data_IF_855573034968
#
_entry.id   IF_855573034968
#
_cell.length_a   1.000
_cell.length_b   1.000
_cell.length_c   1.000
_cell.angle_alpha   90.00
_cell.angle_beta   90.00
_cell.angle_gamma   90.00
#
_symmetry.space_group_name_H-M   'P 1'
#
loop_
_entity.id
_entity.type
_entity.pdbx_description
1 polymer ?
#
# COMPACT_ATOMS: atom_id res chain seq x y z
N UNK A 1 -18.02 -61.57 -28.52
CA UNK A 1 -17.42 -60.84 -29.03
C UNK A 1 -17.33 -59.45 -28.13
N UNK A 2 -16.60 -59.16 -26.46
CA UNK A 2 -17.05 -58.64 -25.71
C UNK A 2 -16.15 -57.19 -26.15
N UNK A 3 -17.03 -55.53 -26.71
CA UNK A 3 -16.53 -54.68 -26.93
C UNK A 3 -16.35 -53.92 -25.45
N UNK A 4 -15.24 -53.84 -25.18
CA UNK A 4 -14.92 -53.28 -24.24
C UNK A 4 -14.55 -51.36 -23.90
N UNK A 5 -15.61 -50.53 -23.46
CA UNK A 5 -15.55 -49.52 -24.14
C UNK A 5 -14.74 -48.77 -23.11
N UNK A 6 -13.54 -48.69 -22.84
CA UNK A 6 -12.49 -47.66 -22.06
C UNK A 6 -13.17 -46.30 -21.90
N UNK A 7 -13.87 -45.34 -21.01
CA UNK A 7 -13.83 -44.27 -21.04
C UNK A 7 -12.92 -43.65 -20.43
N UNK A 8 -12.31 -43.00 -20.94
CA UNK A 8 -10.96 -42.39 -20.42
C UNK A 8 -11.86 -40.93 -20.10
N UNK A 9 -11.74 -40.77 -18.45
CA UNK A 9 -12.45 -39.25 -18.28
C UNK A 9 -10.76 -38.79 -17.94
N UNK A 10 -11.09 -37.43 -18.45
CA UNK A 10 -10.40 -35.87 -18.96
C UNK A 10 -10.78 -35.44 -17.69
N UNK A 11 -9.42 -35.24 -16.51
CA UNK A 11 -9.91 -34.28 -15.86
C UNK A 11 -9.45 -32.79 -16.11
N UNK A 12 -9.68 -32.31 -16.52
CA UNK A 12 -9.54 -30.80 -16.70
C UNK A 12 -9.12 -30.30 -15.56
N UNK A 13 -8.51 -29.70 -15.19
CA UNK A 13 -8.04 -28.91 -13.78
C UNK A 13 -7.97 -27.52 -14.21
N UNK A 14 -9.18 -26.36 -14.41
CA UNK A 14 -9.01 -25.59 -14.06
C UNK A 14 -7.64 -25.07 -12.80
N UNK A 15 -6.92 -24.16 -13.57
CA UNK A 15 -5.94 -23.56 -12.83
C UNK A 15 -6.22 -21.99 -12.65
N UNK A 16 -6.89 -21.93 -11.44
CA UNK A 16 -7.63 -20.59 -11.00
C UNK A 16 -6.15 -19.80 -10.45
N UNK A 17 -5.62 -18.78 -11.16
CA UNK A 17 -4.68 -18.26 -11.27
C UNK A 17 -5.12 -16.98 -10.59
N UNK A 18 -4.69 -17.25 -8.86
CA UNK A 18 -5.09 -15.81 -7.99
C UNK A 18 -4.01 -14.54 -8.87
N UNK A 19 -5.01 -13.67 -9.77
CA UNK A 19 -3.61 -12.40 -9.91
C UNK A 19 -3.55 -11.62 -8.44
N UNK A 20 -2.21 -11.71 -8.25
CA UNK A 20 -2.12 -10.36 -7.66
C UNK A 20 -2.33 -8.95 -8.36
N UNK A 21 -3.11 -8.28 -8.04
CA UNK A 21 -3.35 -6.74 -8.32
C UNK A 21 -2.10 -5.84 -8.50
N UNK A 22 -1.37 -5.46 -9.07
CA UNK A 22 -0.19 -4.17 -8.84
C UNK A 22 -0.83 -3.31 -8.35
N UNK A 23 -0.41 -2.47 -6.97
CA UNK A 23 -0.53 -1.20 -6.84
C UNK A 23 -0.94 -0.12 -7.27
N UNK A 24 -1.74 0.65 -6.97
CA UNK A 24 -2.20 1.76 -8.12
C UNK A 24 -2.28 3.08 -7.49
N UNK A 25 -1.00 3.71 -7.90
CA UNK A 25 -0.75 5.43 -7.54
C UNK A 25 -2.17 6.16 -7.22
N UNK A 26 -3.01 5.96 -7.94
CA UNK A 26 -4.45 6.26 -8.49
C UNK A 26 -5.34 6.53 -7.91
N UNK A 27 -5.34 5.30 -7.18
CA UNK A 27 -6.47 4.80 -6.14
C UNK A 27 -6.07 5.55 -4.93
N UNK A 28 -4.43 5.20 -4.73
CA UNK A 28 -3.78 5.23 -3.33
C UNK A 28 -3.67 7.01 -3.31
N UNK A 29 -4.27 8.11 -4.16
CA UNK A 29 -4.00 9.19 -4.20
C UNK A 29 -5.30 9.88 -4.01
N UNK A 30 -6.69 8.83 -4.48
CA UNK A 30 -7.92 9.16 -4.13
C UNK A 30 -7.98 8.88 -2.64
N UNK A 31 -7.88 7.70 -2.10
CA UNK A 31 -7.68 7.76 -0.60
C UNK A 31 -6.87 8.05 0.37
N UNK A 32 -5.78 8.62 -0.21
CA UNK A 32 -5.00 10.11 -0.02
C UNK A 32 -5.77 11.01 0.44
N UNK A 33 -6.44 11.58 -0.67
CA UNK A 33 -7.04 12.88 -0.20
C UNK A 33 -8.11 12.55 0.60
N UNK A 34 -8.84 11.22 0.92
CA UNK A 34 -9.73 11.57 1.88
C UNK A 34 -9.27 11.32 3.20
N UNK A 35 -8.40 10.62 3.50
CA UNK A 35 -8.36 10.54 4.63
C UNK A 35 -6.97 10.68 5.17
N UNK A 36 -5.45 11.16 4.42
CA UNK A 36 -4.86 11.09 4.94
C UNK A 36 -4.20 12.92 4.43
N UNK A 37 -4.15 13.36 3.93
CA UNK A 37 -4.42 15.42 3.73
C UNK A 37 -3.50 15.98 4.46
N UNK A 38 -4.97 15.86 5.21
CA UNK A 38 -5.66 16.96 6.37
C UNK A 38 -4.10 17.16 7.25
N UNK A 39 -3.20 16.05 7.71
CA UNK A 39 -2.44 16.01 8.42
C UNK A 39 -0.71 15.91 7.75
N UNK A 40 -0.92 14.65 6.35
CA UNK A 40 0.56 14.87 6.10
C UNK A 40 0.57 15.13 4.22
N UNK A 41 -0.54 16.00 4.21
CA UNK A 41 -0.64 16.54 2.86
C UNK A 41 -1.06 15.71 1.61
N UNK A 42 -1.51 16.09 0.36
CA UNK A 42 -1.99 15.69 -0.75
C UNK A 42 -0.43 15.03 -1.04
N UNK A 43 0.54 16.16 -1.19
CA UNK A 43 1.90 16.20 -1.95
C UNK A 43 2.91 15.72 -1.12
N UNK A 44 2.23 14.90 -0.12
CA UNK A 44 3.26 14.42 1.04
C UNK A 44 4.05 15.15 1.72
N UNK A 45 3.58 16.71 2.18
CA UNK A 45 3.85 17.29 2.97
C UNK A 45 3.50 17.76 3.79
N UNK A 46 4.03 17.38 5.67
CA UNK A 46 3.37 17.12 6.42
C UNK A 46 2.77 18.70 6.67
N UNK A 47 1.26 18.68 6.82
CA UNK A 47 0.55 20.09 7.44
C UNK A 47 0.55 20.18 9.01
N UNK A 48 1.13 19.36 9.72
CA UNK A 48 0.87 19.51 10.74
C UNK A 48 2.12 19.12 11.65
N UNK A 49 2.82 19.77 12.66
CA UNK A 49 3.99 19.67 13.47
C UNK A 49 4.21 18.27 13.58
N UNK A 50 2.86 17.14 14.30
CA UNK A 50 3.39 16.02 14.71
C UNK A 50 3.42 15.20 13.59
N UNK A 51 2.72 15.06 12.09
CA UNK A 51 2.36 14.16 11.58
C UNK A 51 4.21 14.37 10.27
N UNK A 52 4.86 12.99 9.94
CA UNK A 52 5.99 13.15 9.31
C UNK A 52 5.63 13.86 7.69
N UNK A 53 6.77 13.74 7.15
CA UNK A 53 6.35 14.42 5.83
C UNK A 53 6.29 12.46 4.99
N UNK A 54 5.47 12.24 3.84
CA UNK A 54 5.28 11.11 3.15
C UNK A 54 5.84 11.14 2.08
N UNK A 55 6.44 12.34 1.07
CA UNK A 55 7.21 12.45 0.28
C UNK A 55 7.89 11.52 -0.39
N UNK A 56 7.83 11.01 -0.95
CA UNK A 56 9.10 9.83 -1.86
C UNK A 56 9.23 8.95 -1.37
N UNK A 57 8.67 8.68 -0.25
CA UNK A 57 9.18 7.61 0.95
C UNK A 57 9.30 6.12 0.71
N UNK A 58 10.28 5.36 0.69
CA UNK A 58 10.00 3.98 0.49
C UNK A 58 8.72 3.03 0.76
N UNK A 59 8.33 2.65 -0.12
CA UNK A 59 6.92 1.89 -0.50
C UNK A 59 7.29 0.76 0.51
N UNK A 60 8.06 0.03 0.30
CA UNK A 60 8.19 -0.72 1.67
C UNK A 60 7.64 -0.68 2.89
N UNK A 61 8.33 0.51 3.18
CA UNK A 61 8.48 1.00 5.00
C UNK A 61 7.14 1.29 4.92
N UNK A 62 6.14 2.11 3.68
CA UNK A 62 5.08 2.24 4.20
C UNK A 62 3.96 1.44 4.37
N UNK A 63 4.33 0.27 3.55
CA UNK A 63 3.41 -0.23 3.98
C UNK A 63 3.52 -1.60 5.15
N UNK A 64 5.07 -1.49 5.86
CA UNK A 64 4.90 -1.83 7.14
C UNK A 64 4.98 -1.20 8.15
N UNK A 65 4.80 0.04 7.83
CA UNK A 65 4.49 1.23 9.28
C UNK A 65 2.91 0.89 9.17
N UNK A 66 2.21 1.23 8.06
CA UNK A 66 0.36 1.01 8.25
C UNK A 66 0.00 -0.56 9.07
N UNK A 67 1.03 -1.30 8.18
CA UNK A 67 0.52 -3.03 9.01
C UNK A 67 0.49 -2.73 10.14
N UNK A 68 1.99 -2.04 10.86
CA UNK A 68 2.26 -2.46 12.01
C UNK A 68 1.18 -1.10 13.37
N UNK A 69 0.70 -0.17 12.83
CA UNK A 69 -0.34 0.70 13.21
C UNK A 69 -1.54 -0.01 13.02
N UNK A 70 -1.83 -0.66 12.14
CA UNK A 70 -3.44 -1.57 11.95
C UNK A 70 -3.38 -3.24 13.29
N UNK A 71 -1.97 -3.42 13.20
CA UNK A 71 -2.05 -5.10 14.13
C UNK A 71 -1.76 -4.27 15.56
N UNK A 72 -1.41 -3.17 15.72
CA UNK A 72 -1.13 -3.00 17.19
C UNK A 72 0.67 -3.12 16.99
N UNK A 73 1.23 -3.59 16.31
CA UNK A 73 3.00 -3.34 16.67
C UNK A 73 3.51 -1.94 16.91
N UNK A 74 2.67 -1.19 16.07
CA UNK A 74 3.09 0.15 16.18
C UNK A 74 2.07 0.71 16.77
N UNK A 75 1.83 1.83 17.68
CA UNK A 75 0.69 2.80 18.49
C UNK A 75 1.15 4.15 18.46
N UNK A 76 -0.28 4.72 17.93
CA UNK A 76 0.03 5.96 18.20
C UNK A 76 -1.74 6.23 17.70
N UNK A 77 -2.26 7.11 18.56
CA UNK A 77 -3.84 7.83 18.98
C UNK A 77 -4.37 7.80 17.49
N UNK A 78 -3.59 8.52 16.64
CA UNK A 78 -4.55 8.81 15.36
C UNK A 78 -3.96 7.98 14.64
N UNK A 79 -2.81 7.52 14.33
CA UNK A 79 -2.70 6.54 13.47
C UNK A 79 -3.10 5.04 13.50
N UNK A 80 -3.24 4.64 14.77
CA UNK A 80 -3.68 3.61 14.94
C UNK A 80 -5.17 3.10 14.71
N UNK A 81 -5.96 4.11 14.26
CA UNK A 81 -7.45 4.25 14.28
C UNK A 81 -7.52 4.28 12.54
N UNK A 82 -6.98 5.20 12.16
CA UNK A 82 -6.81 5.21 10.51
C UNK A 82 -6.58 4.06 9.83
N UNK A 83 -5.12 3.07 10.07
CA UNK A 83 -5.08 2.36 9.67
C UNK A 83 -5.38 1.15 9.67
N UNK A 84 -6.42 1.10 11.25
CA UNK A 84 -7.56 0.11 11.77
C UNK A 84 -8.12 -0.75 10.41
N UNK A 85 -8.70 0.18 9.75
CA UNK A 85 -10.19 0.11 8.39
C UNK A 85 -9.26 -0.09 7.17
N UNK A 86 -7.80 -0.07 6.89
CA UNK A 86 -7.17 -0.05 5.45
C UNK A 86 -7.14 -2.10 5.64
N UNK A 87 -7.28 -2.18 4.28
CA UNK A 87 -7.07 -3.65 3.64
C UNK A 87 -5.80 -3.39 3.30
N UNK A 88 -5.12 -4.84 2.43
CA UNK A 88 -3.70 -4.82 2.58
C UNK A 88 -3.85 -4.11 0.83
N UNK A 89 -4.66 -4.05 0.35
CA UNK A 89 -4.39 -3.73 -1.53
C UNK A 89 -4.51 -1.70 -0.91
N UNK A 90 -5.64 -1.59 0.07
CA UNK A 90 -5.40 -0.01 0.05
C UNK A 90 -3.94 0.17 0.82
N UNK A 91 -3.19 -0.09 1.92
CA UNK A 91 -2.17 0.25 2.17
C UNK A 91 -1.25 0.11 0.73
N UNK A 92 -0.91 -0.90 0.17
CA UNK A 92 -0.10 -0.71 -0.98
C UNK A 92 0.18 0.28 -1.98
N UNK A 93 -1.58 0.73 -2.29
CA UNK A 93 -2.14 1.63 -3.15
C UNK A 93 -1.50 3.22 -2.68
N UNK A 94 -2.03 2.99 -1.37
CA UNK A 94 -1.04 4.35 -0.08
C UNK A 94 0.02 4.68 -0.36
N UNK A 95 1.04 3.71 -0.38
CA UNK A 95 2.47 3.50 -0.37
C UNK A 95 2.90 3.38 -1.59
N UNK A 96 2.41 3.48 -2.54
CA UNK A 96 2.75 3.74 -4.14
C UNK A 96 2.32 4.76 -4.65
N UNK A 97 1.37 5.47 -3.56
CA UNK A 97 0.97 6.97 -3.93
C UNK A 97 2.27 8.13 -3.45
N UNK A 98 2.52 7.46 -2.14
CA UNK A 98 3.50 8.72 -1.76
C UNK A 98 5.20 8.56 -1.98
N UNK A 99 5.37 7.06 -2.65
CA UNK A 99 6.54 6.65 -3.25
C UNK A 99 6.41 7.13 -4.35
N UNK A 100 5.70 7.55 -5.07
CA UNK A 100 5.68 8.35 -6.77
C UNK A 100 6.21 9.79 -6.04
N UNK A 101 5.59 10.47 -5.23
CA UNK A 101 5.89 11.90 -5.06
C UNK A 101 7.59 11.92 -5.37
N UNK A 102 7.68 12.69 -6.74
CA UNK A 102 9.17 12.98 -6.66
C UNK A 102 9.74 14.19 -5.27
N UNK A 103 10.87 13.74 -4.82
CA UNK A 103 11.19 15.42 -4.02
C UNK A 103 13.16 15.72 -4.19
N UNK A 104 12.95 16.65 -3.78
CA UNK A 104 14.85 17.23 -3.98
C UNK A 104 15.10 17.49 -2.78
N UNK A 105 16.31 16.99 -2.32
CA UNK A 105 17.22 17.52 -0.98
C UNK A 105 18.35 18.39 -1.39
N UNK A 106 18.50 19.07 -0.34
CA UNK A 106 19.70 20.26 -0.66
C UNK A 106 20.37 20.38 0.84
N UNK A 107 21.65 19.66 1.09
CA UNK A 107 22.61 19.79 1.81
C UNK A 107 22.66 21.49 2.68
N UNK A 108 22.67 21.12 3.84
CA UNK A 108 23.00 22.73 4.59
C UNK A 108 24.21 23.68 4.24
N UNK A 109 24.78 24.45 3.65
CA UNK A 109 26.10 24.76 3.20
C UNK A 109 27.11 24.70 4.11
N UNK A 110 26.25 24.17 5.09
CA UNK A 110 27.60 23.97 6.36
C UNK A 110 27.80 22.88 6.42
N UNK A 111 27.90 21.78 5.74
CA UNK A 111 28.06 20.54 5.49
C UNK A 111 28.96 20.40 4.42
N UNK A 112 30.11 21.32 3.75
CA UNK A 112 31.11 21.36 2.76
C UNK A 112 32.41 21.41 3.54
#
# INVERSE_FOLDING_TARGET
MRILFKATCLLTMLAVSSGVMAADPETGKTLATAQCRTCHGLDGIAQIPIAPHLAGENRIYLETQLKAFRSGKREHEIMSVIAKTLTDEEISDLAAWYESIEITATLPASSQ
#
